data_IF_709665068780
#
_entry.id   IF_709665068780
#
_cell.length_a   1.000
_cell.length_b   1.000
_cell.length_c   1.000
_cell.angle_alpha   90.00
_cell.angle_beta   90.00
_cell.angle_gamma   90.00
#
_symmetry.space_group_name_H-M   'P 1'
#
loop_
_entity.id
_entity.type
_entity.pdbx_description
1 polymer ?
#
# COMPACT_ATOMS: atom_id res chain seq x y z
N UNK A 1 20.02 -20.59 -9.03
CA UNK A 1 20.57 -21.05 -8.46
C UNK A 1 21.32 -19.15 -8.62
N UNK A 2 21.21 -18.63 -7.84
CA UNK A 2 21.94 -17.21 -7.46
C UNK A 2 21.96 -16.95 -6.19
N UNK A 3 23.24 -17.67 -5.01
CA UNK A 3 23.42 -17.30 -4.04
C UNK A 3 23.87 -16.25 -3.66
N UNK A 4 24.43 -15.88 -2.56
CA UNK A 4 24.70 -14.24 -2.50
C UNK A 4 24.14 -12.93 -2.71
N UNK A 5 24.00 -12.29 -1.69
CA UNK A 5 24.18 -11.99 -0.15
C UNK A 5 22.79 -11.47 0.54
N UNK A 6 23.18 -12.41 1.62
CA UNK A 6 22.69 -11.74 3.00
C UNK A 6 23.39 -11.57 3.79
N UNK A 7 23.48 -10.05 4.23
CA UNK A 7 24.32 -9.96 5.25
C UNK A 7 24.14 -10.65 6.35
N UNK A 8 25.16 -11.64 7.23
CA UNK A 8 25.13 -11.95 8.32
C UNK A 8 25.29 -11.19 9.27
N UNK A 9 24.12 -10.72 9.36
CA UNK A 9 23.89 -10.33 11.10
C UNK A 9 24.35 -10.79 11.66
N UNK A 10 24.86 -11.01 12.59
CA UNK A 10 25.81 -11.80 13.95
C UNK A 10 24.41 -12.32 14.85
N UNK A 11 23.61 -13.39 14.56
CA UNK A 11 22.70 -14.20 15.09
C UNK A 11 22.64 -13.65 16.72
N UNK A 12 22.28 -12.59 17.35
CA UNK A 12 21.94 -12.53 18.57
C UNK A 12 22.17 -13.35 19.60
N UNK A 13 22.65 -14.13 20.69
CA UNK A 13 22.02 -15.37 21.31
C UNK A 13 21.24 -14.94 22.49
N UNK A 14 19.92 -16.25 22.56
CA UNK A 14 18.70 -16.00 23.46
C UNK A 14 19.17 -15.78 24.33
N UNK A 15 20.39 -16.11 25.13
CA UNK A 15 20.70 -15.67 26.62
C UNK A 15 21.31 -14.33 26.86
N UNK A 16 21.97 -13.57 25.61
CA UNK A 16 21.95 -12.32 25.57
C UNK A 16 20.82 -11.35 25.80
N UNK A 17 19.86 -12.12 25.19
CA UNK A 17 18.61 -11.31 24.88
C UNK A 17 18.27 -11.41 26.27
N UNK A 18 17.65 -12.30 26.89
CA UNK A 18 17.48 -12.24 28.16
C UNK A 18 18.29 -11.97 29.22
N UNK A 19 19.20 -11.23 29.35
CA UNK A 19 20.11 -10.58 30.16
C UNK A 19 19.47 -8.88 29.78
N UNK A 20 19.41 -8.78 28.45
CA UNK A 20 18.64 -7.42 27.96
C UNK A 20 17.29 -7.03 28.30
N UNK A 21 15.82 -8.51 28.72
CA UNK A 21 15.08 -8.22 29.10
C UNK A 21 14.97 -8.17 30.35
N UNK A 22 16.27 -8.48 31.41
CA UNK A 22 16.03 -8.52 32.43
C UNK A 22 15.99 -7.27 33.03
N UNK A 23 17.21 -6.44 32.55
CA UNK A 23 17.92 -5.51 33.02
C UNK A 23 16.70 -4.58 32.42
N UNK A 24 16.22 -4.46 31.16
CA UNK A 24 15.08 -3.28 30.51
C UNK A 24 13.71 -3.40 31.80
N UNK A 25 13.77 -5.08 32.52
CA UNK A 25 13.18 -4.76 33.41
C UNK A 25 13.18 -4.71 35.07
N UNK A 26 14.21 -4.86 35.16
CA UNK A 26 14.75 -4.15 36.69
C UNK A 26 14.93 -2.58 36.26
N UNK A 27 14.86 -1.87 35.49
CA UNK A 27 14.39 -0.42 35.16
C UNK A 27 13.48 0.23 34.71
N UNK A 28 12.20 -0.94 34.36
CA UNK A 28 11.58 -0.21 33.84
C UNK A 28 10.37 0.36 34.66
N UNK A 29 10.66 0.70 36.32
CA UNK A 29 9.93 1.46 37.14
C UNK A 29 10.52 3.52 36.44
N UNK A 30 11.49 3.26 36.08
CA UNK A 30 12.99 4.90 35.99
C UNK A 30 11.71 4.99 34.52
N UNK A 31 11.34 4.25 33.71
CA UNK A 31 11.04 4.59 32.55
C UNK A 31 9.57 4.56 32.33
N UNK A 32 9.12 3.96 32.88
CA UNK A 32 7.46 4.01 33.13
C UNK A 32 6.41 4.89 33.36
N UNK A 33 5.50 5.12 32.34
CA UNK A 33 4.70 6.52 32.56
C UNK A 33 3.03 5.74 33.08
N UNK A 34 2.81 6.35 33.88
CA UNK A 34 1.71 5.69 34.91
C UNK A 34 0.59 6.64 34.81
N UNK A 35 -0.45 6.17 34.36
CA UNK A 35 -1.57 7.25 33.93
C UNK A 35 -3.04 6.10 34.79
N UNK A 36 -3.80 6.08 35.75
CA UNK A 36 -4.38 5.12 36.88
C UNK A 36 -4.31 4.34 36.33
N UNK A 37 -5.12 3.46 35.16
CA UNK A 37 -5.43 1.95 34.86
C UNK A 37 -4.10 1.77 33.64
N UNK A 38 -3.61 2.38 32.95
CA UNK A 38 -2.97 2.58 32.06
C UNK A 38 -1.35 3.17 32.11
N UNK A 39 -0.57 1.95 31.95
CA UNK A 39 0.83 2.38 31.78
C UNK A 39 1.44 2.25 30.64
N UNK A 40 2.57 3.33 30.50
CA UNK A 40 2.90 3.28 29.10
C UNK A 40 4.48 3.61 28.99
N UNK A 41 5.38 2.71 28.24
CA UNK A 41 6.60 3.17 28.20
C UNK A 41 6.88 3.55 26.51
N UNK A 42 7.48 4.43 26.64
CA UNK A 42 8.19 4.86 25.21
C UNK A 42 8.83 4.00 24.09
N UNK A 43 8.85 3.93 23.02
CA UNK A 43 9.02 3.37 22.00
C UNK A 43 10.71 3.55 22.18
N UNK A 44 11.13 4.75 22.26
CA UNK A 44 12.46 5.31 22.04
C UNK A 44 13.31 4.72 23.16
N UNK A 45 12.50 4.24 24.50
CA UNK A 45 12.95 4.11 26.02
C UNK A 45 13.26 2.37 25.43
N UNK A 46 12.10 1.65 24.75
CA UNK A 46 12.36 0.06 24.56
C UNK A 46 12.94 -0.10 23.12
N UNK A 47 13.21 0.63 22.29
CA UNK A 47 14.05 0.20 20.86
C UNK A 47 14.92 -0.46 21.06
N UNK A 48 16.18 -0.40 21.42
CA UNK A 48 17.03 -0.92 22.04
C UNK A 48 17.00 -2.69 22.00
N UNK A 49 16.02 -2.72 23.40
CA UNK A 49 15.22 -3.98 23.89
C UNK A 49 14.74 -4.88 22.40
N UNK A 50 14.09 -4.14 21.70
CA UNK A 50 12.69 -4.41 20.81
C UNK A 50 13.58 -4.97 19.15
N UNK A 51 14.36 -4.33 19.25
CA UNK A 51 15.47 -4.23 17.83
C UNK A 51 16.41 -5.70 18.52
N UNK A 52 17.17 -6.20 19.42
CA UNK A 52 17.39 -7.56 19.84
C UNK A 52 16.49 -8.20 19.40
N UNK A 53 15.26 -8.29 20.99
CA UNK A 53 14.38 -9.10 20.48
C UNK A 53 13.93 -9.10 18.83
N UNK A 54 13.88 -8.23 18.65
CA UNK A 54 13.51 -8.74 16.89
C UNK A 54 14.37 -9.61 15.66
N UNK A 55 15.75 -9.52 15.96
CA UNK A 55 16.91 -10.13 15.78
C UNK A 55 17.14 -11.51 16.24
N UNK A 56 16.84 -11.59 17.48
CA UNK A 56 17.25 -13.26 18.62
C UNK A 56 16.15 -14.51 17.73
N UNK A 57 16.84 -15.44 17.57
CA UNK A 57 15.90 -16.59 17.34
C UNK A 57 15.23 -17.49 18.75
N UNK A 58 13.93 -16.58 18.99
CA UNK A 58 13.47 -17.14 19.76
C UNK A 58 12.69 -18.50 20.12
N UNK A 59 12.78 -18.61 21.45
CA UNK A 59 11.94 -20.39 21.35
C UNK A 59 11.00 -20.80 21.08
N UNK A 60 10.60 -21.78 20.32
CA UNK A 60 9.61 -22.57 19.32
C UNK A 60 8.30 -22.60 20.13
N UNK A 61 7.94 -22.38 21.45
CA UNK A 61 6.90 -22.59 22.56
C UNK A 61 6.25 -20.40 22.02
N UNK A 62 7.13 -19.68 21.70
CA UNK A 62 6.71 -18.45 21.44
C UNK A 62 6.41 -18.38 19.90
N UNK A 63 5.38 -17.56 19.72
CA UNK A 63 5.28 -17.15 18.05
C UNK A 63 5.74 -16.30 17.27
N UNK A 64 6.03 -14.67 18.43
CA UNK A 64 7.05 -13.70 18.62
C UNK A 64 7.32 -13.48 19.48
N UNK A 65 8.53 -12.48 19.23
CA UNK A 65 9.38 -12.26 20.13
C UNK A 65 8.42 -11.05 21.00
N UNK A 66 7.32 -10.57 20.75
CA UNK A 66 6.12 -9.45 21.89
C UNK A 66 5.14 -10.76 22.30
N UNK A 67 5.40 -11.82 22.44
CA UNK A 67 4.85 -13.17 23.51
C UNK A 67 5.63 -12.99 24.21
N UNK A 68 6.96 -13.50 24.36
CA UNK A 68 8.09 -13.77 25.17
C UNK A 68 8.16 -12.22 26.23
N UNK A 69 8.45 -11.19 25.22
CA UNK A 69 8.50 -9.58 26.11
C UNK A 69 7.15 -9.58 27.40
N UNK A 70 5.81 -10.54 26.51
CA UNK A 70 4.44 -10.03 26.97
C UNK A 70 4.39 -11.00 28.57
N UNK A 71 4.70 -12.11 28.09
CA UNK A 71 4.95 -13.00 29.64
C UNK A 71 5.91 -12.75 30.26
N UNK A 72 6.88 -11.90 29.89
CA UNK A 72 7.86 -11.79 30.86
C UNK A 72 7.10 -9.75 31.72
N UNK A 73 6.76 -8.99 31.25
CA UNK A 73 5.35 -7.99 31.65
C UNK A 73 4.29 -8.47 32.01
N UNK A 74 3.97 -9.41 32.11
CA UNK A 74 2.49 -9.88 32.68
C UNK A 74 3.38 -10.57 34.18
N UNK A 75 4.13 -11.10 34.26
CA UNK A 75 4.80 -11.40 35.31
C UNK A 75 5.23 -10.20 36.14
N UNK A 76 6.06 -9.35 35.86
CA UNK A 76 6.65 -8.05 36.16
C UNK A 76 5.35 -7.09 37.21
N UNK A 77 4.27 -7.48 36.06
CA UNK A 77 2.99 -6.43 37.07
C UNK A 77 2.29 -7.17 37.32
N UNK A 78 2.18 -8.66 37.52
CA UNK A 78 1.29 -9.20 38.07
C UNK A 78 0.05 -9.49 37.30
N UNK A 79 -0.43 -9.29 35.81
CA UNK A 79 -1.38 -9.12 35.45
C UNK A 79 -2.08 -10.21 35.66
N UNK A 80 -4.02 -10.17 35.28
CA UNK A 80 -4.97 -10.58 35.38
C UNK A 80 -5.13 -11.21 34.22
N UNK A 81 -5.76 -12.18 34.17
CA UNK A 81 -6.48 -12.64 32.71
C UNK A 81 -7.22 -11.75 31.28
N UNK A 82 -7.63 -10.80 31.57
CA UNK A 82 -8.36 -9.44 31.44
C UNK A 82 -7.66 -8.10 31.24
N UNK A 83 -6.09 -8.46 31.76
CA UNK A 83 -5.21 -6.96 31.70
C UNK A 83 -4.89 -7.40 30.48
N UNK A 84 -4.01 -6.20 29.97
CA UNK A 84 -3.90 -6.44 28.28
C UNK A 84 -1.84 -5.35 28.26
N UNK A 85 -1.46 -5.93 27.44
CA UNK A 85 0.06 -5.76 26.53
C UNK A 85 -0.27 -5.58 25.38
N UNK A 86 -0.24 -4.08 24.68
CA UNK A 86 -0.21 -3.99 23.43
C UNK A 86 1.31 -3.24 23.08
N UNK A 87 1.74 -3.53 21.95
CA UNK A 87 2.82 -3.01 21.17
C UNK A 87 2.13 -1.92 20.13
N UNK A 88 2.45 -1.13 20.45
CA UNK A 88 2.07 0.28 19.23
C UNK A 88 3.19 0.69 18.46
N UNK A 89 3.63 1.26 17.52
CA UNK A 89 4.90 2.38 17.11
C UNK A 89 5.38 2.92 18.10
N UNK A 90 4.54 3.88 18.91
CA UNK A 90 4.46 4.61 19.91
C UNK A 90 4.95 4.31 21.22
N UNK A 91 4.32 2.73 21.00
CA UNK A 91 5.05 2.00 22.62
C UNK A 91 4.33 1.04 23.74
N UNK A 92 4.97 0.63 24.58
CA UNK A 92 4.10 -0.75 24.90
C UNK A 92 3.42 0.15 25.69
N UNK A 93 1.77 -0.87 25.97
CA UNK A 93 1.25 -0.24 26.70
C UNK A 93 0.78 -1.17 27.56
N UNK A 94 0.26 -0.92 28.97
CA UNK A 94 -0.14 -2.37 30.16
C UNK A 94 -1.55 -1.53 30.28
N UNK A 95 -2.37 -2.63 30.04
CA UNK A 95 -3.57 -1.83 30.82
C UNK A 95 -4.42 -2.91 31.77
N UNK A 96 -4.55 -2.18 33.26
CA UNK A 96 -4.95 -3.33 34.06
C UNK A 96 -7.05 -3.02 33.87
N UNK A 97 -7.18 -3.84 33.87
CA UNK A 97 -8.96 -4.35 34.09
C UNK A 97 -9.24 -4.37 35.01
N UNK A 98 -10.01 -3.13 35.42
CA UNK A 98 -10.73 -3.48 36.58
C UNK A 98 -12.42 -3.54 36.50
N UNK A 99 -13.00 -4.60 37.25
CA UNK A 99 -14.11 -5.02 37.71
C UNK A 99 -14.95 -3.68 38.46
N UNK A 100 -16.17 -3.25 37.69
CA UNK A 100 -17.43 -2.30 38.04
C UNK A 100 -18.18 -3.14 38.98
N UNK A 101 -18.61 -2.92 39.92
CA UNK A 101 -19.67 -3.69 40.84
C UNK A 101 -20.70 -3.05 40.28
N UNK A 102 -21.56 -4.07 39.69
CA UNK A 102 -22.66 -3.91 39.28
C UNK A 102 -23.88 -3.77 40.53
N UNK A 103 -24.53 -2.27 39.84
CA UNK A 103 -25.65 -2.13 40.82
C UNK A 103 -26.50 -2.41 40.23
N UNK A 104 -27.33 -3.79 40.49
CA UNK A 104 -28.81 -4.33 40.43
C UNK A 104 -29.59 -3.52 39.35
N UNK A 105 -29.58 -2.86 38.11
CA UNK A 105 -30.97 -1.52 38.15
C UNK A 105 -30.52 -2.31 36.39
N UNK A 106 -31.96 -2.07 35.94
CA UNK A 106 -32.76 -2.68 34.77
C UNK A 106 -31.67 -2.24 33.56
N UNK A 107 -31.37 -1.31 33.73
CA UNK A 107 -30.05 -0.46 32.45
C UNK A 107 -28.57 -1.16 32.58
N UNK A 108 -28.31 -1.90 32.15
CA UNK A 108 -27.00 -2.68 32.19
C UNK A 108 -26.50 -1.86 31.35
N UNK A 109 -26.74 -0.64 30.32
CA UNK A 109 -26.13 -0.87 28.94
C UNK A 109 -24.75 0.52 29.62
N UNK A 110 -24.00 1.02 29.06
CA UNK A 110 -23.03 2.03 29.37
C UNK A 110 -22.64 2.04 30.73
N UNK A 111 -22.72 0.73 31.71
CA UNK A 111 -22.66 1.08 33.10
C UNK A 111 -23.79 1.82 33.87
N UNK A 112 -24.74 2.16 33.09
CA UNK A 112 -26.19 2.49 33.73
C UNK A 112 -26.30 4.18 33.52
N UNK A 113 -25.06 4.69 32.41
CA UNK A 113 -25.12 5.94 32.85
C UNK A 113 -25.75 6.31 31.48
N UNK A 114 -26.95 8.00 31.04
CA UNK A 114 -27.68 8.23 30.72
C UNK A 114 -27.06 8.80 29.62
N UNK A 115 -27.66 8.02 28.16
CA UNK A 115 -27.27 8.79 27.22
C UNK A 115 -27.17 10.17 26.68
N UNK A 116 -27.58 11.07 26.83
CA UNK A 116 -26.99 12.53 26.84
C UNK A 116 -26.06 13.04 27.61
N UNK A 117 -25.76 12.23 28.97
CA UNK A 117 -24.58 12.82 29.32
C UNK A 117 -23.54 12.02 28.68
N UNK A 118 -23.72 10.52 28.17
CA UNK A 118 -22.72 10.20 27.23
C UNK A 118 -22.48 11.46 26.00
N UNK A 119 -23.50 11.45 25.63
CA UNK A 119 -23.39 12.28 24.05
C UNK A 119 -22.71 13.72 24.46
N UNK A 120 -22.95 14.62 25.74
CA UNK A 120 -22.17 15.65 26.17
C UNK A 120 -20.46 15.18 26.07
N UNK A 121 -19.92 14.11 26.56
CA UNK A 121 -19.09 14.14 26.98
C UNK A 121 -18.19 13.73 25.82
N UNK A 122 -19.38 12.68 24.18
CA UNK A 122 -18.73 12.53 23.18
C UNK A 122 -18.26 13.70 22.85
N UNK A 123 -18.87 14.82 22.31
CA UNK A 123 -19.00 15.70 22.25
C UNK A 123 -17.86 16.57 22.58
N UNK A 124 -17.46 16.80 24.00
CA UNK A 124 -16.59 18.06 24.16
C UNK A 124 -14.66 17.00 23.94
N UNK A 125 -15.04 15.69 23.58
CA UNK A 125 -13.47 15.04 23.86
C UNK A 125 -13.37 14.46 22.61
N UNK A 126 -14.27 13.79 21.91
CA UNK A 126 -14.19 12.79 20.80
C UNK A 126 -14.92 13.81 19.30
N UNK A 127 -14.47 15.48 19.48
CA UNK A 127 -14.70 16.18 18.02
C UNK A 127 -15.38 15.20 17.07
N UNK A 128 -15.72 15.55 16.34
CA UNK A 128 -15.86 14.44 14.57
C UNK A 128 -15.83 13.38 14.24
N UNK A 129 -15.72 12.81 15.43
CA UNK A 129 -16.35 11.07 15.63
C UNK A 129 -14.38 10.80 15.71
N UNK A 130 -13.59 11.28 16.15
CA UNK A 130 -11.83 11.35 15.67
C UNK A 130 -12.08 9.67 16.77
N UNK A 131 -12.67 9.16 17.82
CA UNK A 131 -12.23 8.24 18.15
C UNK A 131 -12.83 6.67 17.43
N UNK A 132 -13.54 7.00 15.92
CA UNK A 132 -13.59 5.96 14.53
C UNK A 132 -12.05 5.15 14.41
N UNK A 133 -11.12 6.66 14.03
CA UNK A 133 -9.97 6.47 13.36
C UNK A 133 -8.94 6.15 14.23
N UNK A 134 -8.96 6.24 15.53
CA UNK A 134 -8.21 5.89 16.45
C UNK A 134 -8.48 4.34 16.86
N UNK A 135 -9.70 3.90 16.85
CA UNK A 135 -10.54 2.91 17.06
C UNK A 135 -9.74 1.57 16.14
N UNK A 136 -9.65 2.10 14.76
CA UNK A 136 -9.46 1.50 13.46
C UNK A 136 -7.76 1.00 13.31
N UNK A 137 -7.24 2.37 14.16
CA UNK A 137 -5.48 2.54 13.61
C UNK A 137 -5.25 1.45 14.70
N UNK A 138 -5.76 1.34 16.15
CA UNK A 138 -5.66 -0.17 17.30
C UNK A 138 -6.12 -1.43 16.77
N UNK A 139 -7.06 -1.85 16.17
CA UNK A 139 -8.14 -2.86 15.71
C UNK A 139 -6.39 -3.81 15.12
N UNK A 140 -6.01 -3.52 14.18
CA UNK A 140 -5.04 -4.46 13.38
C UNK A 140 -4.18 -5.16 14.95
N UNK A 141 -3.58 -4.03 15.79
CA UNK A 141 -2.67 -4.10 16.81
C UNK A 141 -3.58 -5.68 17.79
N UNK A 142 -4.78 -5.55 18.41
CA UNK A 142 -5.58 -6.40 19.03
C UNK A 142 -5.81 -7.36 18.41
N UNK A 143 -6.00 -7.59 16.89
CA UNK A 143 -6.42 -8.52 15.94
C UNK A 143 -4.94 -9.96 16.39
N UNK A 144 -3.97 -9.29 16.02
CA UNK A 144 -2.74 -9.83 16.20
C UNK A 144 -1.90 -10.41 17.32
N UNK A 145 -2.66 -9.40 18.02
CA UNK A 145 -1.50 -9.91 19.28
C UNK A 145 -2.58 -10.10 20.53
N UNK A 146 -3.76 -10.23 20.58
CA UNK A 146 -4.22 -10.71 21.34
C UNK A 146 -5.86 -11.87 20.79
N UNK A 147 -6.17 -11.21 19.76
CA UNK A 147 -7.59 -12.10 19.32
C UNK A 147 -6.91 -13.09 18.27
N UNK A 148 -5.88 -13.31 17.79
CA UNK A 148 -5.12 -14.01 16.56
C UNK A 148 -5.78 -15.42 16.64
N UNK A 149 -6.23 -16.15 15.88
CA UNK A 149 -7.14 -17.28 15.36
C UNK A 149 -5.65 -18.12 15.23
N UNK A 150 -4.70 -17.99 15.10
CA UNK A 150 -3.14 -18.53 14.80
C UNK A 150 -2.84 -18.99 16.48
N UNK A 151 -3.03 -18.51 17.80
CA UNK A 151 -3.03 -18.49 19.08
C UNK A 151 -4.21 -19.10 19.69
N UNK A 152 -5.36 -18.62 18.98
CA UNK A 152 -7.09 -18.92 20.10
C UNK A 152 -7.98 -20.08 19.17
N UNK A 153 -8.48 -20.61 20.16
CA UNK A 153 -9.97 -21.26 19.57
C UNK A 153 -11.32 -20.94 19.58
N UNK A 154 -12.04 -20.40 18.27
CA UNK A 154 -13.16 -19.97 18.47
C UNK A 154 -14.21 -19.84 19.80
N UNK A 155 -13.52 -20.42 21.00
CA UNK A 155 -14.43 -20.68 22.25
C UNK A 155 -12.92 -20.02 23.34
N UNK A 156 -12.25 -19.91 23.21
CA UNK A 156 -11.57 -18.84 23.62
C UNK A 156 -11.42 -17.53 23.37
N UNK A 157 -11.33 -17.28 21.65
CA UNK A 157 -11.89 -15.79 21.46
C UNK A 157 -13.54 -15.36 21.91
N UNK A 158 -14.42 -16.33 21.70
CA UNK A 158 -15.88 -15.54 22.63
C UNK A 158 -15.95 -15.58 24.02
N UNK A 159 -14.51 -16.51 24.44
CA UNK A 159 -13.92 -15.65 25.89
C UNK A 159 -13.85 -13.92 26.50
N UNK A 160 -13.09 -13.88 25.13
CA UNK A 160 -12.15 -12.92 25.46
C UNK A 160 -12.13 -12.10 24.94
N UNK A 161 -12.98 -11.85 23.28
CA UNK A 161 -13.02 -10.57 22.15
C UNK A 161 -13.74 -9.47 22.65
N UNK A 162 -14.82 -9.43 23.71
CA UNK A 162 -15.46 -8.33 24.22
C UNK A 162 -14.75 -7.61 25.14
N UNK A 163 -14.13 -8.04 25.96
CA UNK A 163 -13.08 -8.07 27.08
C UNK A 163 -11.95 -7.21 26.12
N UNK A 164 -11.26 -7.80 25.35
CA UNK A 164 -10.69 -7.22 24.36
C UNK A 164 -10.68 -5.77 23.90
N UNK A 165 -12.05 -5.69 22.93
CA UNK A 165 -12.42 -4.23 22.62
C UNK A 165 -12.80 -3.75 23.30
N UNK A 166 -13.20 -3.91 24.28
CA UNK A 166 -13.38 -2.84 25.88
C UNK A 166 -12.35 -1.60 26.08
N UNK A 167 -10.85 -3.15 26.29
CA UNK A 167 -10.29 -2.12 26.66
C UNK A 167 -9.23 -1.36 25.90
N UNK A 168 -9.10 -1.53 24.17
CA UNK A 168 -8.94 -0.94 23.29
C UNK A 168 -9.39 0.37 23.63
N UNK A 169 -11.11 0.39 23.49
CA UNK A 169 -11.34 1.94 23.60
C UNK A 169 -11.22 2.49 25.14
N UNK A 170 -11.22 1.91 25.99
CA UNK A 170 -10.69 2.54 27.45
C UNK A 170 -9.23 2.95 27.24
N UNK A 171 -8.30 2.90 26.32
CA UNK A 171 -7.06 3.56 26.32
C UNK A 171 -7.47 4.60 25.23
N UNK A 172 -7.88 4.47 24.45
CA UNK A 172 -8.69 6.04 23.61
C UNK A 172 -9.14 6.31 24.48
N UNK A 173 -10.16 5.92 25.57
CA UNK A 173 -10.77 7.07 26.46
C UNK A 173 -9.84 7.60 27.37
N UNK A 174 -8.74 6.83 28.01
CA UNK A 174 -8.38 7.11 28.94
C UNK A 174 -6.70 8.30 28.70
N UNK A 175 -6.76 7.90 27.32
CA UNK A 175 -5.63 9.42 26.79
C UNK A 175 -6.26 10.66 26.83
N UNK A 176 -7.60 10.27 26.07
CA UNK A 176 -8.59 11.67 25.92
C UNK A 176 -9.22 12.35 27.17
N UNK A 177 -10.06 11.71 27.92
CA UNK A 177 -10.58 12.09 28.71
C UNK A 177 -9.82 12.50 30.25
N UNK A 178 -10.72 13.38 30.80
CA UNK A 178 -9.38 14.35 31.88
C UNK A 178 -10.20 13.88 33.25
N UNK A 179 -10.73 12.76 33.80
CA UNK A 179 -11.27 12.33 34.89
C UNK A 179 -10.82 10.66 35.00
N UNK A 180 -10.90 10.65 36.46
CA UNK A 180 -10.25 9.52 37.03
C UNK A 180 -11.85 8.81 37.56
N UNK A 181 -12.87 8.89 37.27
CA UNK A 181 -14.62 7.84 37.09
C UNK A 181 -14.10 6.88 36.30
N UNK A 182 -13.96 5.58 36.89
CA UNK A 182 -13.87 4.18 36.21
C UNK A 182 -14.90 4.07 35.60
N UNK A 183 -16.17 4.78 36.82
CA UNK A 183 -17.44 4.05 35.81
C UNK A 183 -18.03 4.77 34.64
N UNK A 184 -17.50 6.28 34.06
CA UNK A 184 -17.35 6.75 33.40
C UNK A 184 -16.74 6.72 31.99
N UNK A 185 -15.49 6.28 32.47
CA UNK A 185 -14.84 5.76 31.48
C UNK A 185 -15.02 4.17 31.08
N UNK A 186 -15.29 3.51 31.67
CA UNK A 186 -16.12 1.91 30.74
C UNK A 186 -17.41 2.32 30.43
N UNK A 187 -18.27 3.00 30.89
CA UNK A 187 -19.66 3.40 30.24
C UNK A 187 -19.12 4.07 28.64
N UNK A 188 -18.51 4.99 28.59
CA UNK A 188 -17.70 5.87 27.48
C UNK A 188 -17.44 4.83 26.67
N UNK A 189 -16.31 3.71 27.10
CA UNK A 189 -16.05 2.95 26.08
C UNK A 189 -17.09 2.01 25.55
N UNK A 190 -17.77 1.15 26.25
CA UNK A 190 -19.35 0.69 25.69
C UNK A 190 -19.80 1.23 24.93
N UNK A 191 -19.89 2.68 24.96
CA UNK A 191 -20.78 3.85 24.32
C UNK A 191 -20.19 3.78 23.05
N UNK A 192 -18.97 4.07 22.50
CA UNK A 192 -18.09 4.01 21.90
C UNK A 192 -17.89 2.63 21.05
N UNK A 193 -17.81 1.91 21.96
CA UNK A 193 -17.48 1.00 21.03
C UNK A 193 -18.59 0.24 20.12
N UNK A 194 -19.73 0.69 20.69
CA UNK A 194 -21.35 0.01 19.87
C UNK A 194 -21.64 0.59 18.70
N UNK A 195 -21.16 2.31 18.80
CA UNK A 195 -21.44 2.57 17.34
C UNK A 195 -20.41 2.20 16.30
N UNK A 196 -19.34 1.54 16.43
CA UNK A 196 -18.57 0.45 15.45
C UNK A 196 -18.36 -1.05 15.90
N UNK A 197 -19.48 -1.06 16.63
CA UNK A 197 -18.85 -2.74 17.07
C UNK A 197 -19.15 -3.55 15.59
N UNK A 198 -20.45 -3.57 14.69
CA UNK A 198 -20.30 -4.10 13.77
C UNK A 198 -19.25 -4.22 12.40
N UNK A 199 -18.46 -2.56 12.44
CA UNK A 199 -17.84 -2.54 11.26
C UNK A 199 -16.20 -3.37 11.84
N UNK A 200 -15.80 -3.12 13.31
CA UNK A 200 -14.88 -3.91 14.32
C UNK A 200 -14.92 -5.86 13.63
N UNK A 201 -16.34 -5.97 14.07
CA UNK A 201 -16.34 -7.55 13.86
C UNK A 201 -16.17 -8.14 11.95
N UNK A 202 -16.30 -7.12 11.46
CA UNK A 202 -16.48 -7.39 9.98
C UNK A 202 -14.88 -7.41 9.86
N UNK A 203 -14.49 -6.34 10.17
CA UNK A 203 -12.86 -6.28 9.87
C UNK A 203 -12.23 -7.65 10.79
N UNK A 204 -12.70 -8.31 11.93
CA UNK A 204 -11.55 -9.29 11.87
C UNK A 204 -12.45 -10.67 11.20
N UNK A 205 -13.64 -10.27 11.19
CA UNK A 205 -14.09 -11.54 10.08
C UNK A 205 -13.66 -11.74 8.47
N UNK A 206 -13.26 -10.80 8.03
CA UNK A 206 -12.02 -10.63 6.63
C UNK A 206 -10.90 -10.50 6.99
N UNK A 207 -10.04 -10.21 8.07
CA UNK A 207 -9.29 -11.07 8.10
C UNK A 207 -8.54 -12.74 8.67
N UNK A 208 -9.40 -13.14 8.96
CA UNK A 208 -9.77 -14.71 9.39
C UNK A 208 -9.57 -15.17 7.82
N UNK A 209 -11.08 -14.47 7.57
CA UNK A 209 -11.17 -14.99 5.98
C UNK A 209 -10.19 -14.84 5.08
N UNK A 210 -9.98 -13.67 4.78
CA UNK A 210 -8.66 -13.82 4.17
C UNK A 210 -7.27 -14.65 4.20
N UNK A 211 -7.11 -14.86 5.32
CA UNK A 211 -5.90 -15.43 5.89
C UNK A 211 -6.19 -17.26 5.41
N UNK A 212 -7.71 -17.56 5.56
CA UNK A 212 -7.91 -18.78 5.02
C UNK A 212 -8.53 -19.04 3.38
N UNK A 213 -8.66 -17.58 2.77
CA UNK A 213 -8.06 -17.81 0.95
C UNK A 213 -6.51 -18.30 0.98
N UNK A 214 -5.83 -17.25 1.59
CA UNK A 214 -4.25 -17.96 1.68
C UNK A 214 -3.87 -19.24 1.95
N UNK A 215 -4.61 -20.05 2.41
CA UNK A 215 -4.67 -21.91 2.29
C UNK A 215 -4.11 -21.81 4.10
N UNK A 216 -3.95 -20.77 4.79
CA UNK A 216 -3.53 -20.63 6.45
C UNK A 216 -4.00 -21.67 6.68
N UNK A 217 -3.26 -23.00 7.31
CA UNK A 217 -3.63 -24.29 7.73
C UNK A 217 -4.67 -23.50 9.35
N UNK A 218 -3.89 -22.51 9.93
CA UNK A 218 -4.62 -22.17 11.25
C UNK A 218 -6.05 -21.52 10.97
N UNK A 219 -6.37 -20.73 10.23
CA UNK A 219 -7.74 -20.14 9.73
C UNK A 219 -8.22 -21.07 8.98
N UNK A 220 -8.16 -22.22 8.50
CA UNK A 220 -8.71 -23.52 8.42
C UNK A 220 -9.30 -24.13 9.52
N UNK A 221 -8.34 -24.57 10.39
CA UNK A 221 -8.68 -25.43 11.88
C UNK A 221 -9.67 -24.48 12.62
N UNK A 222 -9.61 -23.23 12.71
CA UNK A 222 -10.32 -22.23 13.55
C UNK A 222 -11.69 -22.22 12.44
N UNK A 223 -12.47 -21.70 11.39
CA UNK A 223 -13.31 -21.61 10.72
C UNK A 223 -13.64 -23.22 11.01
N UNK A 224 -13.24 -24.49 10.82
CA UNK A 224 -13.92 -25.56 10.71
C UNK A 224 -14.43 -26.11 11.93
N UNK A 225 -14.43 -24.88 13.11
CA UNK A 225 -15.47 -25.54 14.41
C UNK A 225 -16.39 -25.07 14.13
N UNK A 226 -17.18 -23.80 13.56
CA UNK A 226 -18.23 -23.55 12.29
C UNK A 226 -18.97 -23.99 11.52
N UNK A 227 -19.36 -25.43 11.75
CA UNK A 227 -19.72 -26.48 11.20
C UNK A 227 -21.33 -26.65 11.83
N UNK A 228 -21.91 -27.21 10.42
CA UNK A 228 -23.08 -27.77 10.84
C UNK A 228 -23.36 -29.17 11.82
N UNK A 229 -22.12 -29.62 11.72
CA UNK A 229 -22.41 -30.96 12.42
C UNK A 229 -21.33 -31.14 13.77
N UNK A 230 -21.68 -31.88 14.73
CA UNK A 230 -20.71 -32.00 15.72
C UNK A 230 -19.10 -32.25 15.54
N UNK A 231 -18.54 -31.67 16.05
CA UNK A 231 -16.67 -31.86 15.76
C UNK A 231 -16.06 -32.49 17.22
N UNK A 232 -15.37 -33.78 16.87
CA UNK A 232 -14.68 -33.79 18.16
C UNK A 232 -13.27 -33.15 17.84
N UNK A 233 -12.44 -32.41 18.77
CA UNK A 233 -11.54 -31.96 18.45
C UNK A 233 -10.28 -33.29 18.16
N UNK A 234 -9.02 -32.26 18.33
CA UNK A 234 -7.93 -33.41 18.56
C UNK A 234 -7.33 -33.83 20.06
N UNK A 235 -8.02 -33.34 21.30
CA UNK A 235 -8.21 -33.59 22.22
C UNK A 235 -9.20 -34.27 23.04
N UNK A 236 -10.27 -34.53 21.93
CA UNK A 236 -11.82 -35.47 22.58
C UNK A 236 -12.22 -34.43 22.84
N UNK A 237 -12.88 -33.69 22.83
CA UNK A 237 -13.40 -32.46 22.97
C UNK A 237 -14.82 -32.37 22.05
N UNK A 238 -16.27 -32.47 22.15
CA UNK A 238 -16.78 -32.43 21.40
C UNK A 238 -17.93 -30.56 21.81
N UNK A 239 -17.41 -30.44 20.49
CA UNK A 239 -18.11 -28.72 19.43
C UNK A 239 -19.51 -29.14 19.41
N UNK A 240 -20.18 -28.49 20.29
CA UNK A 240 -21.88 -27.92 19.08
C UNK A 240 -21.91 -27.42 18.03
N UNK A 241 -22.78 -28.24 16.97
CA UNK A 241 -22.98 -27.02 15.68
C UNK A 241 -22.87 -25.30 16.12
N UNK A 242 -22.55 -24.78 15.43
CA UNK A 242 -21.86 -23.64 15.21
C UNK A 242 -21.96 -22.87 13.96
N UNK A 243 -22.72 -23.22 12.90
CA UNK A 243 -22.66 -22.76 11.62
C UNK A 243 -23.20 -21.38 11.36
N UNK A 244 -21.47 -21.07 10.49
CA UNK A 244 -22.28 -19.72 9.94
C UNK A 244 -23.27 -19.47 9.15
N UNK A 245 -24.24 -18.76 9.61
CA UNK A 245 -25.62 -18.57 8.72
C UNK A 245 -25.83 -17.56 8.14
N UNK A 246 -26.07 -17.08 6.78
CA UNK A 246 -26.55 -15.92 6.33
C UNK A 246 -27.87 -15.38 7.02
N UNK A 247 -28.25 -14.19 5.94
CA UNK A 247 -29.59 -13.74 6.48
C UNK A 247 -30.95 -14.76 6.10
N UNK A 248 -31.02 -15.72 5.92
CA UNK A 248 -31.97 -16.27 5.74
C UNK A 248 -32.14 -17.95 6.12
N UNK A 249 -31.03 -17.64 7.17
CA UNK A 249 -30.56 -18.89 8.00
C UNK A 249 -30.23 -20.09 6.96
N UNK A 250 -29.49 -20.10 6.07
CA UNK A 250 -28.44 -21.22 4.76
C UNK A 250 -27.44 -21.18 5.51
N UNK A 251 -27.21 -22.13 6.15
CA UNK A 251 -26.10 -22.99 6.62
C UNK A 251 -24.84 -22.28 5.09
N UNK A 252 -23.48 -21.42 5.60
CA UNK A 252 -22.50 -21.52 4.64
C UNK A 252 -21.90 -23.31 4.53
N UNK A 253 -21.07 -23.48 3.18
CA UNK A 253 -20.26 -24.66 3.67
C UNK A 253 -19.03 -23.83 3.17
N UNK A 254 -18.31 -24.36 4.16
CA UNK A 254 -16.34 -24.32 4.07
C UNK A 254 -15.83 -24.07 3.03
N UNK A 255 -16.44 -25.34 1.45
CA UNK A 255 -15.73 -25.61 0.43
C UNK A 255 -15.93 -24.42 -0.20
N UNK A 256 -17.41 -23.96 -0.12
CA UNK A 256 -18.70 -22.79 -0.76
C UNK A 256 -17.52 -21.24 -0.30
N UNK A 257 -17.55 -21.17 0.59
CA UNK A 257 -16.38 -20.35 1.50
C UNK A 257 -15.11 -19.96 0.62
N UNK A 258 -14.53 -21.24 1.00
CA UNK A 258 -12.84 -20.61 0.10
C UNK A 258 -12.94 -20.82 -1.15
N UNK A 259 -14.17 -21.17 -2.23
CA UNK A 259 -13.71 -21.38 -3.15
C UNK A 259 -14.26 -19.38 -3.62
N UNK A 260 -14.96 -19.12 -2.71
CA UNK A 260 -15.88 -17.41 -2.99
C UNK A 260 -14.75 -16.49 -2.53
N UNK A 261 -13.79 -16.95 -1.54
CA UNK A 261 -13.10 -16.07 -1.01
C UNK A 261 -11.49 -16.36 -2.35
N UNK A 262 -10.89 -17.11 -3.00
CA UNK A 262 -10.22 -17.48 -3.92
C UNK A 262 -10.58 -16.80 -4.88
N UNK A 263 -12.40 -17.07 -5.57
CA UNK A 263 -12.56 -15.89 -6.62
C UNK A 263 -12.32 -14.40 -6.43
N UNK A 264 -12.67 -13.56 -5.15
CA UNK A 264 -12.73 -12.63 -4.52
C UNK A 264 -11.32 -12.12 -5.08
N UNK A 265 -10.29 -12.84 -4.57
CA UNK A 265 -8.65 -12.71 -3.63
C UNK A 265 -8.49 -12.22 -5.79
N UNK A 266 -8.74 -13.46 -5.93
CA UNK A 266 -8.08 -13.29 -8.00
C UNK A 266 -8.95 -12.02 -8.83
N UNK A 267 -10.30 -11.67 -8.45
CA UNK A 267 -10.68 -10.92 -8.93
C UNK A 267 -10.21 -8.72 -8.58
N UNK A 268 -9.54 -9.30 -7.67
CA UNK A 268 -9.23 -7.79 -6.96
C UNK A 268 -7.86 -8.05 -7.26
N UNK A 269 -6.76 -9.14 -8.03
CA UNK A 269 -5.94 -9.12 -8.41
C UNK A 269 -5.57 -8.65 -9.92
N UNK A 270 -6.47 -9.59 -10.75
CA UNK A 270 -6.85 -9.00 -12.15
C UNK A 270 -6.95 -7.51 -12.14
N UNK A 271 -7.91 -6.81 -11.41
CA UNK A 271 -8.33 -5.51 -11.74
C UNK A 271 -6.83 -4.64 -10.89
N UNK A 272 -5.73 -4.99 -9.79
CA UNK A 272 -4.75 -4.59 -9.76
C UNK A 272 -3.91 -4.63 -10.70
N UNK A 273 -3.69 -5.65 -11.57
CA UNK A 273 -3.01 -5.93 -12.85
C UNK A 273 -3.02 -5.25 -14.36
N UNK A 274 -4.02 -5.22 -14.41
CA UNK A 274 -4.81 -3.80 -15.56
C UNK A 274 -4.56 -2.54 -15.06
N UNK A 275 -4.68 -2.27 -13.67
CA UNK A 275 -3.80 -0.49 -13.09
C UNK A 275 -2.57 -0.63 -13.39
N UNK A 276 -2.01 -1.16 -13.11
CA UNK A 276 -0.56 -1.46 -13.60
C UNK A 276 -0.18 -1.59 -15.04
N UNK A 277 -0.56 -2.65 -15.99
CA UNK A 277 -0.95 -2.22 -17.17
C UNK A 277 -1.14 -1.09 -17.76
N UNK A 278 -2.15 -0.66 -17.41
CA UNK A 278 -2.34 0.97 -17.85
C UNK A 278 -1.52 2.03 -17.51
N UNK A 279 -0.57 1.52 -16.10
CA UNK A 279 0.54 2.68 -16.07
C UNK A 279 1.56 2.48 -16.79
N UNK A 280 1.76 1.43 -17.26
CA UNK A 280 2.82 0.98 -17.88
C UNK A 280 2.31 1.49 -19.43
N UNK A 281 1.16 1.34 -20.03
CA UNK A 281 0.73 1.87 -21.21
C UNK A 281 1.22 3.55 -20.93
N UNK A 282 0.82 3.97 -19.97
CA UNK A 282 0.87 5.62 -20.01
C UNK A 282 2.62 5.88 -19.99
N UNK A 283 3.23 5.28 -19.68
CA UNK A 283 4.70 5.58 -19.30
C UNK A 283 5.14 4.96 -20.80
N UNK A 284 4.84 4.42 -21.74
CA UNK A 284 5.14 4.05 -23.11
C UNK A 284 4.43 5.10 -24.09
N UNK A 285 3.37 6.02 -23.65
CA UNK A 285 2.85 6.85 -24.58
C UNK A 285 3.88 7.97 -24.17
N UNK A 286 4.37 8.48 -23.45
CA UNK A 286 5.11 9.80 -22.53
C UNK A 286 6.34 9.38 -23.26
N UNK A 287 7.22 8.43 -23.25
CA UNK A 287 8.32 8.25 -23.83
C UNK A 287 8.30 8.13 -25.44
N UNK A 288 7.06 7.40 -25.97
CA UNK A 288 6.95 8.09 -27.52
C UNK A 288 6.45 9.47 -27.78
N UNK A 289 5.78 10.17 -27.38
CA UNK A 289 5.93 11.37 -27.49
C UNK A 289 6.76 12.20 -27.07
N UNK A 290 7.68 12.20 -26.04
CA UNK A 290 8.87 12.42 -26.05
C UNK A 290 9.72 12.61 -27.43
N UNK A 291 10.28 11.42 -27.70
CA UNK A 291 11.05 10.87 -29.26
C UNK A 291 10.33 11.43 -29.96
N UNK A 292 9.06 12.02 -30.29
CA UNK A 292 8.64 12.46 -31.37
C UNK A 292 9.10 13.51 -31.37
N UNK A 293 9.16 14.71 -30.27
CA UNK A 293 9.12 15.99 -30.17
C UNK A 293 10.83 16.10 -30.61
N UNK A 294 12.39 14.98 -30.21
CA UNK A 294 13.01 15.01 -30.38
C UNK A 294 13.24 14.98 -31.82
N UNK A 295 12.67 13.72 -32.47
CA UNK A 295 12.79 13.60 -34.07
C UNK A 295 12.50 14.95 -35.01
N UNK A 296 10.82 15.70 -34.07
CA UNK A 296 10.67 16.81 -35.40
C UNK A 296 11.69 18.18 -34.92
N UNK A 297 12.06 18.29 -33.61
CA UNK A 297 13.51 19.10 -33.44
C UNK A 297 14.56 18.73 -34.53
N UNK A 298 15.08 17.46 -34.71
CA UNK A 298 15.93 17.54 -35.35
C UNK A 298 15.93 17.55 -36.53
N UNK A 299 14.81 17.23 -37.41
CA UNK A 299 14.05 17.80 -38.70
C UNK A 299 14.21 18.86 -38.66
N UNK A 300 13.72 19.73 -37.78
CA UNK A 300 13.44 21.39 -38.01
C UNK A 300 15.09 22.11 -38.02
N UNK A 301 16.19 21.14 -37.44
CA UNK A 301 18.12 21.75 -37.83
C UNK A 301 18.38 21.49 -39.09
N UNK A 302 17.78 20.29 -39.54
CA UNK A 302 18.20 19.70 -40.45
C UNK A 302 17.73 20.71 -42.04
N UNK A 303 16.64 21.42 -41.65
CA UNK A 303 16.02 21.71 -42.51
C UNK A 303 15.93 23.74 -42.08
N UNK A 304 17.09 24.08 -41.77
CA UNK A 304 17.48 25.41 -41.48
C UNK A 304 18.96 24.76 -42.70
N UNK A 305 19.87 23.89 -42.24
CA UNK A 305 21.17 23.78 -43.09
C UNK A 305 20.50 23.54 -44.35
N UNK A 306 19.38 22.63 -44.59
CA UNK A 306 19.23 22.79 -45.76
C UNK A 306 19.03 23.89 -47.07
N UNK A 307 18.04 24.81 -45.88
CA UNK A 307 18.13 26.21 -46.46
C UNK A 307 19.01 26.88 -46.64
N UNK A 308 20.20 27.26 -45.68
CA UNK A 308 21.67 27.81 -45.72
C UNK A 308 22.52 27.22 -46.84
N UNK A 309 22.12 26.01 -47.45
CA UNK A 309 22.69 25.52 -48.61
C UNK A 309 22.13 25.92 -49.89
N UNK A 310 20.86 26.76 -50.05
CA UNK A 310 19.86 27.25 -50.56
C UNK A 310 20.24 28.07 -51.26
N UNK A 311 20.84 29.33 -50.05
CA UNK A 311 21.24 30.72 -50.28
C UNK A 311 22.79 30.72 -50.65
N UNK A 312 23.26 29.37 -50.30
CA UNK A 312 25.00 29.37 -50.78
C UNK A 312 25.25 28.88 -52.26
N UNK A 313 24.06 27.97 -52.84
CA UNK A 313 23.98 27.71 -53.93
C UNK A 313 22.91 28.44 -54.91
N UNK A 314 22.46 29.85 -54.31
CA UNK A 314 22.06 30.70 -55.04
C UNK A 314 23.24 31.81 -55.41
N UNK A 315 24.33 31.92 -54.64
CA UNK A 315 25.11 32.70 -54.39
C UNK A 315 26.48 32.28 -55.31
N UNK A 316 26.44 31.25 -55.35
CA UNK A 316 27.33 30.28 -56.81
C UNK A 316 26.68 30.44 -57.57
N UNK A 317 25.33 30.31 -58.03
CA UNK A 317 25.00 30.00 -59.36
C UNK A 317 25.11 31.99 -59.96
N UNK A 318 24.34 32.84 -59.08
CA UNK A 318 24.33 34.27 -59.76
C UNK A 318 26.18 34.51 -59.79
N UNK A 319 27.49 33.88 -59.37
CA UNK A 319 28.44 34.38 -59.30
C UNK A 319 28.97 33.61 -61.03
N UNK A 320 28.34 32.40 -60.84
CA UNK A 320 28.60 31.59 -62.37
C UNK A 320 27.93 32.39 -63.30
N UNK A 321 26.60 32.96 -63.43
CA UNK A 321 26.27 34.06 -64.49
C UNK A 321 27.08 34.92 -64.88
N UNK A 322 27.86 35.71 -63.78
CA UNK A 322 28.17 36.78 -64.06
C UNK A 322 29.16 36.58 -64.94
N UNK A 323 30.22 35.45 -64.48
CA UNK A 323 31.79 35.02 -65.03
C UNK A 323 31.16 34.64 -66.67
N UNK A 324 30.13 33.53 -66.89
CA UNK A 324 29.52 33.33 -67.95
C UNK A 324 29.21 34.61 -69.14
N UNK A 325 29.02 35.45 -68.32
CA UNK A 325 28.32 36.85 -68.87
C UNK A 325 29.45 37.89 -69.38
N UNK A 326 30.59 37.20 -68.91
CA UNK A 326 32.02 38.39 -69.00
C UNK A 326 32.79 37.72 -70.71
N UNK A 327 32.88 39.05 -71.14
CA UNK A 327 32.87 39.03 -72.55
C UNK A 327 34.66 38.64 -72.97
N UNK A 328 35.85 39.03 -71.77
CA UNK A 328 37.11 38.91 -71.21
C UNK A 328 37.87 37.51 -70.81
N UNK A 329 38.75 37.07 -71.56
CA UNK A 329 39.13 35.85 -71.10
C UNK A 329 39.70 36.02 -70.07
N UNK A 330 39.90 37.03 -68.67
CA UNK A 330 40.61 37.26 -67.60
C UNK A 330 39.45 37.70 -67.36
N UNK A 331 38.82 37.59 -66.17
CA UNK A 331 37.87 38.49 -65.06
C UNK A 331 38.18 38.30 -63.57
N UNK A 332 37.82 39.73 -63.32
CA UNK A 332 37.70 40.02 -61.75
C UNK A 332 36.91 39.51 -60.68
N UNK A 333 37.56 38.56 -59.85
CA UNK A 333 36.84 37.88 -58.74
C UNK A 333 37.52 38.09 -57.69
N UNK A 334 36.23 37.70 -56.67
CA UNK A 334 36.81 38.14 -54.99
C UNK A 334 36.97 36.63 -54.38
N UNK A 335 37.80 36.29 -54.17
CA UNK A 335 38.53 35.34 -53.63
C UNK A 335 38.92 35.10 -52.40
N UNK A 336 37.90 34.78 -51.25
CA UNK A 336 37.98 35.32 -49.39
C UNK A 336 38.15 36.83 -49.21
N UNK A 337 37.79 37.13 -49.83
CA UNK A 337 37.33 38.79 -49.91
C UNK A 337 38.44 40.27 -50.23
N UNK A 338 39.57 39.55 -51.59
CA UNK A 338 40.30 39.42 -51.87
C UNK A 338 40.11 39.57 -53.45
N UNK A 339 39.88 40.90 -54.33
CA UNK A 339 40.15 41.06 -55.94
C UNK A 339 41.70 39.98 -56.67
N UNK A 340 40.87 39.45 -57.30
CA UNK A 340 42.00 38.41 -57.76
C UNK A 340 42.06 38.87 -59.31
N UNK A 341 42.64 38.32 -60.41
CA UNK A 341 42.36 38.36 -61.69
C UNK A 341 42.02 36.64 -62.00
N UNK A 342 41.75 36.01 -63.05
CA UNK A 342 41.49 34.69 -63.16
C UNK A 342 41.52 34.34 -64.54
N UNK A 343 41.85 33.18 -64.72
CA UNK A 343 41.75 32.98 -66.04
C UNK A 343 40.11 32.12 -65.80
N UNK A 344 39.12 32.64 -67.18
CA UNK A 344 37.60 32.24 -67.21
C UNK A 344 37.09 31.07 -66.95
N UNK A 345 38.31 30.04 -67.92
CA UNK A 345 37.89 29.16 -68.24
C UNK A 345 38.36 27.83 -66.73
N UNK A 346 39.26 28.05 -65.95
CA UNK A 346 39.76 27.62 -64.77
C UNK A 346 39.05 27.54 -63.81
N UNK A 347 38.58 29.15 -63.61
CA UNK A 347 37.03 29.81 -62.64
C UNK A 347 35.98 29.42 -63.08
N UNK A 348 35.78 29.03 -63.69
CA UNK A 348 33.79 28.33 -63.87
C UNK A 348 34.30 26.87 -63.78
N UNK A 349 35.44 26.24 -64.11
CA UNK A 349 35.37 24.66 -63.31
C UNK A 349 35.20 24.69 -61.59
N UNK A 350 36.07 25.41 -61.10
CA UNK A 350 36.14 25.83 -59.72
C UNK A 350 34.99 26.22 -59.27
N UNK A 351 34.07 26.99 -60.09
CA UNK A 351 32.72 27.11 -59.43
C UNK A 351 31.96 26.07 -59.87
N UNK A 352 31.55 25.29 -60.63
CA UNK A 352 31.27 24.25 -60.84
C UNK A 352 30.73 22.89 -60.14
N UNK A 353 32.43 22.74 -59.60
CA UNK A 353 32.66 22.01 -58.90
C UNK A 353 32.13 22.35 -57.49
N UNK A 354 32.09 23.75 -56.96
CA UNK A 354 31.56 24.03 -55.96
C UNK A 354 30.31 23.69 -55.38
N UNK A 355 29.62 23.91 -56.87
CA UNK A 355 28.18 23.81 -57.21
C UNK A 355 28.18 22.34 -57.10
N UNK A 356 28.45 21.40 -57.29
CA UNK A 356 28.45 19.90 -57.38
C UNK A 356 28.49 19.30 -55.92
N UNK A 357 29.38 19.96 -55.16
CA UNK A 357 29.69 20.03 -53.67
C UNK A 357 28.60 20.37 -52.85
N UNK A 358 27.68 21.48 -53.04
CA UNK A 358 27.06 21.97 -52.28
C UNK A 358 25.54 20.92 -52.44
N UNK A 359 25.41 20.63 -53.90
CA UNK A 359 24.51 19.64 -54.74
C UNK A 359 24.19 18.49 -53.85
N UNK A 360 25.53 17.64 -54.09
CA UNK A 360 25.63 16.58 -53.33
C UNK A 360 25.26 16.68 -51.31
N UNK A 361 25.92 17.44 -50.80
CA UNK A 361 25.88 18.02 -49.43
C UNK A 361 23.82 18.09 -49.19
N UNK A 362 23.23 18.51 -50.31
CA UNK A 362 22.19 19.31 -50.17
C UNK A 362 20.91 17.75 -50.02
N UNK A 363 21.41 17.32 -51.49
CA UNK A 363 20.77 15.76 -51.73
C UNK A 363 21.21 14.78 -50.24
N UNK A 364 22.00 14.47 -49.52
CA UNK A 364 22.61 14.13 -48.41
C UNK A 364 21.20 14.20 -47.52
N UNK A 365 21.59 15.65 -47.39
CA UNK A 365 20.55 16.02 -45.86
C UNK A 365 18.99 16.10 -46.43
N UNK A 366 18.40 16.22 -47.26
CA UNK A 366 17.29 15.68 -48.16
C UNK A 366 16.96 14.62 -47.56
N UNK A 367 17.68 13.63 -47.93
CA UNK A 367 17.52 11.92 -47.81
C UNK A 367 18.02 11.84 -46.13
N UNK A 368 18.07 12.28 -45.35
CA UNK A 368 18.34 12.00 -43.97
C UNK A 368 16.60 12.97 -43.37
N UNK A 369 16.16 14.01 -44.22
CA UNK A 369 15.16 14.95 -43.48
C UNK A 369 13.81 13.59 -43.77
N UNK A 370 13.77 12.81 -45.09
CA UNK A 370 12.81 12.20 -45.63
C UNK A 370 12.60 10.33 -44.57
N UNK A 371 13.73 10.04 -44.26
CA UNK A 371 14.26 9.00 -43.31
C UNK A 371 13.40 9.30 -42.01
N UNK A 372 13.60 11.02 -41.37
CA UNK A 372 13.27 11.11 -40.08
C UNK A 372 12.00 11.53 -40.18
N UNK A 373 11.11 12.00 -41.28
CA UNK A 373 9.89 11.93 -41.32
C UNK A 373 8.87 10.80 -41.45
N UNK A 374 9.83 9.67 -42.00
CA UNK A 374 9.42 8.43 -41.67
C UNK A 374 9.08 7.85 -40.43
N UNK A 375 10.64 8.11 -39.94
CA UNK A 375 10.27 7.67 -38.42
C UNK A 375 9.15 8.62 -37.36
N UNK A 376 9.41 9.78 -37.66
CA UNK A 376 8.34 10.36 -37.41
C UNK A 376 6.64 9.38 -37.42
N UNK A 377 6.28 9.22 -38.54
CA UNK A 377 4.92 8.73 -39.19
C UNK A 377 4.78 7.75 -38.81
N UNK A 378 6.21 6.42 -38.50
CA UNK A 378 5.84 5.30 -37.63
C UNK A 378 5.33 5.61 -36.34
N UNK A 379 6.12 6.71 -35.33
CA UNK A 379 5.93 7.08 -34.21
C UNK A 379 4.58 7.16 -33.65
N UNK A 380 3.94 8.00 -34.82
CA UNK A 380 2.49 8.04 -34.53
C UNK A 380 1.70 7.56 -34.84
N UNK A 381 1.64 6.56 -35.42
CA UNK A 381 0.94 5.41 -35.53
C UNK A 381 1.06 4.43 -34.35
N UNK A 382 2.20 4.04 -33.92
CA UNK A 382 2.38 3.41 -32.62
C UNK A 382 1.80 4.36 -31.52
N UNK A 383 1.89 5.67 -31.01
CA UNK A 383 0.78 6.55 -30.61
C UNK A 383 -0.02 6.52 -30.47
N UNK A 384 -1.14 6.18 -31.86
CA UNK A 384 -2.51 6.07 -31.76
C UNK A 384 -2.40 4.48 -31.55
N UNK A 385 -1.90 3.95 -31.59
CA UNK A 385 -2.85 2.51 -31.40
C UNK A 385 -2.48 2.17 -29.57
N UNK A 386 -1.61 2.44 -29.20
CA UNK A 386 -1.33 2.76 -27.89
C UNK A 386 -2.20 3.58 -26.78
N UNK A 387 -2.49 4.72 -27.45
CA UNK A 387 -3.17 5.74 -26.76
C UNK A 387 -5.56 5.12 -26.72
N UNK A 388 -5.33 4.28 -28.04
CA UNK A 388 -6.59 3.89 -28.19
C UNK A 388 -6.54 2.66 -26.67
N UNK A 389 -5.43 2.08 -26.96
CA UNK A 389 -5.56 0.40 -26.34
C UNK A 389 -5.40 1.64 -24.98
N UNK A 390 -5.03 2.36 -24.11
CA UNK A 390 -5.30 3.08 -22.60
C UNK A 390 -6.38 3.69 -22.86
N UNK A 391 -7.42 4.16 -23.89
CA UNK A 391 -8.26 4.39 -23.37
C UNK A 391 -9.64 3.21 -23.02
N UNK A 392 -9.76 2.50 -24.11
CA UNK A 392 -10.30 1.49 -24.06
C UNK A 392 -10.25 0.78 -22.85
N UNK A 393 -8.68 0.41 -22.18
CA UNK A 393 -8.56 -0.29 -21.10
C UNK A 393 -8.92 0.54 -19.87
N UNK A 394 -9.04 1.90 -19.93
CA UNK A 394 -9.73 2.73 -18.48
C UNK A 394 -10.74 3.21 -18.42
N UNK A 395 -11.80 2.81 -20.04
CA UNK A 395 -13.20 3.18 -19.66
C UNK A 395 -14.02 1.25 -19.06
N UNK A 396 -12.70 0.58 -19.65
CA UNK A 396 -13.25 -0.87 -18.83
C UNK A 396 -12.97 -0.77 -17.86
N UNK A 397 -11.63 -0.43 -16.98
CA UNK A 397 -11.54 -0.73 -15.89
C UNK A 397 -12.76 0.10 -14.56
N UNK A 398 -12.76 1.79 -15.31
CA UNK A 398 -13.80 2.16 -15.12
C UNK A 398 -15.16 2.06 -14.76
N UNK A 399 -15.73 0.54 -15.75
CA UNK A 399 -16.85 -0.27 -15.85
C UNK A 399 -17.00 -1.11 -14.89
N UNK A 400 -15.50 -2.21 -14.68
CA UNK A 400 -15.44 -2.90 -13.39
C UNK A 400 -15.61 -2.49 -11.85
N UNK A 401 -14.62 -1.45 -11.54
CA UNK A 401 -14.96 -0.54 -10.66
C UNK A 401 -16.10 -0.15 -10.01
N UNK A 402 -17.01 0.72 -11.19
CA UNK A 402 -18.62 1.34 -11.10
C UNK A 402 -19.70 -0.07 -11.17
N UNK A 403 -19.62 -1.22 -11.74
CA UNK A 403 -20.24 -2.75 -11.45
C UNK A 403 -20.09 -3.46 -10.47
N UNK A 404 -18.67 -3.17 -9.85
CA UNK A 404 -17.88 -4.43 -9.23
C UNK A 404 -18.15 -5.91 -9.35
N UNK A 405 -17.15 -6.58 -8.86
CA UNK A 405 -17.45 -7.84 -9.33
C UNK A 405 -18.74 -8.60 -8.28
N UNK A 406 -19.17 -9.27 -9.47
CA UNK A 406 -20.72 -10.38 -8.79
C UNK A 406 -20.13 -10.99 -7.47
N UNK A 407 -19.02 -11.47 -7.50
CA UNK A 407 -18.54 -12.53 -6.13
C UNK A 407 -18.09 -11.31 -4.99
N UNK A 408 -17.77 -9.92 -5.07
CA UNK A 408 -17.45 -8.57 -4.10
C UNK A 408 -19.27 -8.91 -3.23
N UNK A 409 -20.29 -8.97 -4.00
CA UNK A 409 -21.55 -9.01 -2.55
C UNK A 409 -21.45 -10.37 -2.19
N UNK A 410 -21.54 -11.65 -2.99
CA UNK A 410 -21.35 -12.93 -2.08
C UNK A 410 -19.98 -12.66 -1.07
N UNK A 411 -19.33 -12.14 -1.25
CA UNK A 411 -17.96 -12.09 -0.55
C UNK A 411 -18.50 -11.44 1.24
N UNK A 412 -18.62 -10.18 0.78
CA UNK A 412 -19.42 -8.88 1.81
C UNK A 412 -20.71 -10.39 3.26
N UNK A 413 -21.40 -10.60 1.99
CA UNK A 413 -22.40 -11.53 2.84
C UNK A 413 -22.09 -12.43 3.62
N UNK A 414 -20.91 -13.47 2.61
CA UNK A 414 -19.73 -14.46 3.73
C UNK A 414 -19.21 -13.45 5.09
N UNK A 415 -18.93 -12.64 4.69
CA UNK A 415 -18.09 -11.74 6.00
C UNK A 415 -18.91 -11.36 6.97
N UNK A 416 -20.42 -10.26 6.51
CA UNK A 416 -21.54 -9.96 7.45
C UNK A 416 -22.21 -11.23 8.41
N UNK A 417 -22.16 -12.81 7.49
CA UNK A 417 -22.62 -14.22 7.99
C UNK A 417 -21.29 -14.32 8.98
N UNK A 418 -20.47 -14.71 9.02
CA UNK A 418 -19.30 -14.80 10.12
C UNK A 418 -18.95 -13.92 11.10
N UNK A 419 -19.00 -12.94 10.83
CA UNK A 419 -19.30 -11.56 11.54
C UNK A 419 -20.07 -11.46 12.98
N UNK A 420 -20.79 -11.88 12.58
CA UNK A 420 -22.56 -12.27 12.95
C UNK A 420 -22.46 -13.77 13.87
N UNK A 421 -21.88 -14.80 13.19
CA UNK A 421 -21.61 -16.01 13.81
C UNK A 421 -20.75 -15.95 15.30
N UNK A 422 -19.84 -15.09 14.82
CA UNK A 422 -18.59 -14.75 15.62
C UNK A 422 -18.93 -13.84 17.03
N UNK A 423 -19.29 -12.45 16.92
CA UNK A 423 -20.27 -11.86 18.22
C UNK A 423 -21.28 -12.67 18.79
N UNK A 424 -22.02 -14.10 18.12
CA UNK A 424 -23.03 -14.35 19.19
C UNK A 424 -21.85 -15.48 19.97
N UNK A 425 -22.94 -15.19 21.48
CA UNK A 425 -22.05 -15.70 22.51
C UNK A 425 -23.22 -16.80 23.02
#
# INVERSE_FOLDING_TARGET
MDRDILEEHDEVDFDDALKSVDNFISHIDEIIQKKDLLYRIDMQQAQELVTTLSSTKIPNNYFSYKDFLREKLSQRFELEANDMVLFLDDGIYIKFFKQIENKNTAERRACGIEHDVLEEYKNEYFPNEIYKEEIFELLPCIVEDILNFRKIDPLSFKKIFVHALVNMVEIIVLNKMKTDDIVLIRGMSFYLLREVFDDVMLYIADDILFNFANADKKAGEFLSLFSVHEIIDKKGKRHKPNPILDENNHAWNMTTIRSTMIQHKKAKQAIYEKKEALANIKKKLEAYKLDQVKLAKEIEEKKKIEKELDKSLEKVQKSLERIQNATTDKVKFVDGGVEKVFDRKPLIAKILKKEDDIFTEKNAIKRVVENLETRVANKQKDIDIWSRKYQEGKELLKNIEKTGHPTDKVYDNIKKALAKTLAKR
#
